data_IF_529944316721
#
_entry.id   IF_529944316721
#
_cell.length_a   1.000
_cell.length_b   1.000
_cell.length_c   1.000
_cell.angle_alpha   90.00
_cell.angle_beta   90.00
_cell.angle_gamma   90.00
#
_symmetry.space_group_name_H-M   'P 1'
#
loop_
_entity.id
_entity.type
_entity.pdbx_description
1 polymer ?
#
# COMPACT_ATOMS: atom_id res chain seq x y z
N UNK A 1 43.54 -33.85 -47.08
CA UNK A 1 43.20 -32.26 -47.13
C UNK A 1 41.27 -33.15 -48.03
N UNK A 2 40.87 -32.39 -47.34
CA UNK A 2 40.36 -31.33 -46.39
C UNK A 2 39.33 -31.00 -45.42
N UNK A 3 39.14 -30.99 -44.27
CA UNK A 3 39.41 -29.34 -43.76
C UNK A 3 38.38 -29.17 -43.19
N UNK A 4 38.11 -29.39 -41.40
CA UNK A 4 37.29 -29.04 -40.70
C UNK A 4 36.36 -28.33 -40.96
N UNK A 5 34.81 -29.19 -40.52
CA UNK A 5 33.99 -27.85 -39.85
C UNK A 5 33.61 -28.37 -38.80
N UNK A 6 34.42 -27.66 -37.45
CA UNK A 6 33.99 -27.45 -36.14
C UNK A 6 32.30 -26.96 -36.16
N UNK A 7 31.56 -27.17 -35.49
CA UNK A 7 30.86 -26.42 -34.15
C UNK A 7 30.26 -25.41 -34.47
N UNK A 8 29.07 -24.78 -34.43
CA UNK A 8 28.77 -23.70 -34.17
C UNK A 8 27.11 -23.95 -33.35
N UNK A 9 27.02 -24.56 -32.48
CA UNK A 9 25.44 -24.55 -31.78
C UNK A 9 24.58 -23.25 -31.72
N UNK A 10 24.17 -22.55 -32.37
CA UNK A 10 23.53 -21.45 -32.42
C UNK A 10 22.33 -21.38 -31.48
N UNK A 11 22.48 -21.82 -30.08
CA UNK A 11 21.49 -22.47 -29.51
C UNK A 11 20.99 -20.70 -29.02
N UNK A 12 20.16 -19.96 -29.59
CA UNK A 12 19.59 -18.83 -29.41
C UNK A 12 18.38 -19.36 -28.58
N UNK A 13 19.22 -19.54 -27.25
CA UNK A 13 18.38 -19.24 -26.12
C UNK A 13 18.07 -17.28 -25.98
N UNK A 14 17.11 -17.09 -26.37
CA UNK A 14 16.48 -15.82 -26.18
C UNK A 14 16.16 -16.23 -24.48
N UNK A 15 16.99 -15.46 -24.33
CA UNK A 15 17.13 -14.74 -22.55
C UNK A 15 15.91 -13.87 -23.06
N UNK A 16 14.75 -14.11 -22.86
CA UNK A 16 13.62 -13.16 -22.48
C UNK A 16 14.24 -12.92 -21.47
N UNK A 17 14.57 -11.42 -21.07
CA UNK A 17 14.79 -11.00 -19.42
C UNK A 17 12.97 -11.97 -18.68
N UNK A 18 13.13 -12.26 -17.89
CA UNK A 18 11.82 -12.14 -17.22
C UNK A 18 11.90 -11.07 -16.55
N UNK A 19 10.71 -9.82 -17.63
CA UNK A 19 10.45 -8.99 -16.37
C UNK A 19 9.51 -9.30 -15.09
N UNK A 20 10.40 -9.96 -14.21
CA UNK A 20 9.98 -8.89 -12.82
C UNK A 20 9.96 -7.70 -13.01
N UNK A 21 8.81 -6.81 -13.72
CA UNK A 21 9.08 -5.17 -12.81
C UNK A 21 9.07 -5.77 -11.54
N UNK A 22 10.57 -5.49 -11.21
CA UNK A 22 10.44 -5.12 -9.24
C UNK A 22 9.34 -4.51 -8.75
N UNK A 23 8.17 -4.85 -8.27
CA UNK A 23 7.08 -4.50 -8.31
C UNK A 23 7.31 -3.42 -6.73
N UNK A 24 7.62 -2.38 -6.69
CA UNK A 24 8.33 -1.45 -5.76
C UNK A 24 7.03 -2.02 -4.12
N UNK A 25 7.35 -1.86 -3.18
CA UNK A 25 7.16 -2.35 -2.24
C UNK A 25 6.48 -0.86 -1.67
N UNK A 26 5.93 -1.37 -0.76
CA UNK A 26 5.34 0.02 0.54
C UNK A 26 6.60 1.09 0.59
N UNK A 27 5.60 2.35 0.74
CA UNK A 27 6.76 3.44 0.38
C UNK A 27 7.95 3.55 -0.16
N UNK A 28 8.14 2.59 -1.18
CA UNK A 28 9.24 2.59 -2.32
C UNK A 28 8.68 3.62 -3.45
N UNK A 29 9.80 4.20 -4.30
CA UNK A 29 9.73 4.89 -5.52
C UNK A 29 8.79 3.67 -6.85
N UNK A 30 7.84 4.77 -7.50
CA UNK A 30 6.90 4.09 -7.98
C UNK A 30 6.65 5.26 -9.58
N UNK A 31 6.53 4.80 -10.38
CA UNK A 31 6.11 5.48 -11.71
C UNK A 31 4.93 5.57 -12.46
N UNK A 32 4.48 4.48 -12.17
CA UNK A 32 3.00 4.09 -13.15
C UNK A 32 2.35 2.99 -11.77
N UNK A 33 0.91 3.56 -12.36
CA UNK A 33 -0.49 2.54 -11.35
C UNK A 33 0.08 1.01 -11.19
N UNK A 34 0.60 0.38 -11.76
CA UNK A 34 1.44 -1.04 -11.45
C UNK A 34 2.24 -1.46 -10.85
N UNK A 35 3.45 -0.48 -10.63
CA UNK A 35 4.58 -0.31 -10.40
C UNK A 35 4.44 -1.09 -8.69
N UNK A 36 3.93 -1.12 -7.89
CA UNK A 36 3.47 -1.53 -6.81
C UNK A 36 3.10 -2.66 -6.47
N UNK A 37 3.32 -3.18 -5.28
CA UNK A 37 3.25 -4.85 -5.22
C UNK A 37 1.73 -4.82 -4.58
N UNK A 38 0.31 -5.29 -5.72
CA UNK A 38 -0.93 -5.59 -5.22
C UNK A 38 -1.19 -6.74 -3.99
N UNK A 39 -1.36 -5.77 -2.90
CA UNK A 39 -2.11 -6.79 -1.51
C UNK A 39 -3.38 -6.33 -1.62
N UNK A 40 -4.00 -8.04 -1.53
CA UNK A 40 -5.05 -8.38 -1.95
C UNK A 40 -5.58 -7.90 -2.79
N UNK A 41 -6.98 -8.29 -2.81
CA UNK A 41 -8.01 -8.32 -3.94
C UNK A 41 -8.60 -6.75 -4.51
N UNK A 42 -9.21 -6.39 -2.56
CA UNK A 42 -9.94 -5.35 -2.69
C UNK A 42 -9.35 -3.99 -3.03
N UNK A 43 -10.75 -2.87 -3.79
CA UNK A 43 -9.97 -1.84 -4.14
C UNK A 43 -8.93 -0.74 -2.85
N UNK A 44 -9.43 -0.88 -1.75
CA UNK A 44 -8.91 -0.40 -0.65
C UNK A 44 -7.93 -0.54 0.28
N UNK A 45 -7.64 -2.00 0.22
CA UNK A 45 -6.60 -2.53 0.86
C UNK A 45 -5.35 -3.22 -0.18
N UNK A 46 -5.65 -2.54 -1.11
CA UNK A 46 -4.19 -2.55 -1.84
C UNK A 46 -3.34 -1.38 -1.95
N UNK A 47 -2.13 -1.27 -2.21
CA UNK A 47 -1.14 -0.63 -2.18
C UNK A 47 -1.22 -0.41 -3.49
N UNK A 48 -1.07 1.00 -4.38
CA UNK A 48 -0.99 1.83 -5.24
C UNK A 48 -0.15 2.79 -5.14
N UNK A 49 0.55 2.82 -6.55
CA UNK A 49 1.34 4.31 -6.72
C UNK A 49 0.49 5.73 -6.52
N UNK A 50 1.18 6.59 -5.60
CA UNK A 50 0.91 7.84 -4.89
C UNK A 50 1.58 8.85 -5.07
N UNK A 51 1.14 10.00 -6.45
CA UNK A 51 2.24 11.78 -6.30
C UNK A 51 2.27 12.66 -5.59
N UNK A 52 3.23 12.86 -4.94
CA UNK A 52 3.01 14.02 -3.74
C UNK A 52 4.32 14.98 -4.22
N UNK A 53 3.57 16.03 -5.72
CA UNK A 53 4.43 16.78 -6.07
C UNK A 53 3.93 18.01 -5.08
N UNK A 54 4.96 18.95 -5.62
CA UNK A 54 4.37 20.49 -4.84
C UNK A 54 3.12 20.84 -4.48
N UNK A 55 2.05 20.89 -6.31
CA UNK A 55 1.23 20.80 -6.43
C UNK A 55 0.23 19.68 -6.23
N UNK A 56 0.67 18.37 -6.17
CA UNK A 56 -0.41 17.22 -6.65
C UNK A 56 -0.59 16.59 -5.38
N UNK A 57 -1.43 16.30 -5.07
CA UNK A 57 -1.96 15.32 -4.35
C UNK A 57 -3.14 14.19 -5.03
N UNK A 58 -2.20 13.41 -6.16
CA UNK A 58 -2.93 12.63 -6.99
C UNK A 58 -2.85 11.34 -6.66
N UNK A 59 -3.81 9.99 -6.61
CA UNK A 59 -3.50 8.93 -6.67
C UNK A 59 -3.71 7.83 -8.12
N UNK A 60 -2.49 8.50 -8.81
CA UNK A 60 -2.46 8.09 -10.17
C UNK A 60 -3.11 8.77 -11.51
N UNK A 61 -2.28 9.24 -12.66
CA UNK A 61 -0.86 9.24 -13.19
C UNK A 61 -0.21 10.79 -13.55
N UNK A 62 0.61 10.73 -14.57
CA UNK A 62 1.43 9.98 -15.44
C UNK A 62 2.77 10.07 -15.92
N UNK A 63 4.25 8.95 -16.00
CA UNK A 63 5.12 9.47 -16.95
C UNK A 63 5.96 10.36 -16.98
N UNK A 64 5.87 11.04 -15.60
CA UNK A 64 7.18 12.68 -15.27
C UNK A 64 7.29 12.89 -14.18
N UNK A 65 6.53 11.99 -12.99
CA UNK A 65 7.05 12.39 -11.83
C UNK A 65 7.08 11.25 -10.84
N UNK A 66 8.25 10.64 -10.04
CA UNK A 66 7.93 9.37 -9.02
C UNK A 66 7.12 9.33 -8.07
N UNK A 67 6.47 8.66 -7.68
CA UNK A 67 5.25 8.84 -6.87
C UNK A 67 6.12 7.39 -5.40
N UNK A 68 5.50 7.25 -4.52
CA UNK A 68 5.72 6.48 -3.41
C UNK A 68 4.00 5.65 -3.41
N UNK A 69 4.86 3.90 -3.57
CA UNK A 69 3.66 2.85 -3.18
C UNK A 69 2.96 3.13 -1.83
N UNK A 70 1.39 3.64 -1.54
CA UNK A 70 0.95 3.83 -0.84
C UNK A 70 -0.30 3.00 -0.31
N UNK A 71 -1.24 3.27 0.56
CA UNK A 71 -2.37 2.65 1.02
C UNK A 71 -3.52 2.47 -0.20
N UNK A 72 -4.42 2.23 -0.69
CA UNK A 72 -5.79 3.03 -1.87
C UNK A 72 -6.54 3.49 -1.01
N UNK A 73 -6.66 2.95 0.38
CA UNK A 73 -7.43 3.87 1.06
C UNK A 73 -7.68 5.28 1.56
N UNK A 74 -6.13 5.86 0.78
CA UNK A 74 -5.59 7.33 1.27
C UNK A 74 -6.12 7.80 -0.27
N UNK A 75 -6.86 7.08 -0.99
CA UNK A 75 -6.90 7.88 -2.19
C UNK A 75 -8.57 8.25 -2.31
N UNK A 76 -8.53 9.63 -1.60
CA UNK A 76 -10.06 9.85 -1.50
C UNK A 76 -11.10 9.96 -2.91
N UNK A 77 -12.31 10.75 -2.53
CA UNK A 77 -13.16 10.74 -3.93
C UNK A 77 -12.37 11.65 -4.59
N UNK A 78 -12.48 11.72 -6.15
CA UNK A 78 -11.70 12.78 -7.08
C UNK A 78 -10.34 12.15 -7.26
N UNK A 79 -9.71 10.92 -6.98
CA UNK A 79 -8.58 10.78 -6.85
C UNK A 79 -7.45 11.74 -5.73
N UNK A 80 -8.08 12.71 -5.10
CA UNK A 80 -7.58 13.73 -3.67
C UNK A 80 -6.79 12.32 -2.93
N UNK A 81 -5.18 12.81 -2.84
CA UNK A 81 -4.41 12.36 -1.45
C UNK A 81 -4.98 12.43 -0.23
N UNK A 82 -5.44 11.81 0.77
CA UNK A 82 -5.78 11.88 1.83
C UNK A 82 -5.40 10.88 3.00
N UNK A 83 -4.42 11.46 4.13
CA UNK A 83 -3.93 10.78 5.14
C UNK A 83 -4.87 9.89 6.20
N UNK A 84 -4.99 8.91 5.24
CA UNK A 84 -6.61 8.27 6.66
C UNK A 84 -6.10 6.71 6.63
N UNK A 85 -4.72 6.12 6.16
CA UNK A 85 -4.77 4.76 6.65
C UNK A 85 -3.10 4.46 6.14
N UNK A 86 -2.56 3.44 6.56
CA UNK A 86 -1.09 2.93 6.32
C UNK A 86 -1.53 1.18 5.99
N UNK A 87 -0.50 1.19 5.43
CA UNK A 87 -0.19 -0.46 5.29
C UNK A 87 0.54 -1.03 6.42
N UNK A 88 -0.37 -2.34 6.90
CA UNK A 88 0.37 -3.24 8.00
C UNK A 88 1.08 -4.57 6.88
N UNK A 89 2.72 -4.62 6.98
CA UNK A 89 3.45 -5.22 6.19
C UNK A 89 3.16 -7.20 7.22
N UNK A 90 3.16 -6.96 8.00
CA UNK A 90 2.41 -8.27 8.90
C UNK A 90 1.26 -9.30 8.65
N UNK A 91 0.63 -8.00 8.28
CA UNK A 91 -0.97 -8.46 7.82
C UNK A 91 -1.28 -8.74 6.46
N UNK A 92 -0.29 -8.00 5.42
CA UNK A 92 -0.44 -7.60 4.18
C UNK A 92 -1.69 -7.00 3.74
N UNK A 93 -2.02 -6.18 4.15
CA UNK A 93 -3.14 -5.22 4.25
C UNK A 93 -3.10 -3.57 4.88
N UNK A 94 -4.27 -2.88 4.17
CA UNK A 94 -4.22 -1.08 4.78
C UNK A 94 -5.33 -1.25 5.49
N UNK A 95 -5.36 -0.71 6.41
CA UNK A 95 -6.00 -0.34 7.96
C UNK A 95 -6.44 1.37 8.27
N UNK A 96 -7.26 1.86 8.58
CA UNK A 96 -7.34 2.90 8.89
C UNK A 96 -7.08 3.53 10.54
N UNK A 97 -6.87 4.78 9.98
CA UNK A 97 -5.80 5.33 11.25
C UNK A 97 -7.28 5.95 12.56
N UNK A 98 -6.91 6.08 13.60
CA UNK A 98 -8.37 6.19 14.63
C UNK A 98 -9.24 7.93 14.04
N UNK A 99 -10.25 7.59 13.79
CA UNK A 99 -11.11 8.54 13.73
C UNK A 99 -11.52 8.69 12.02
N UNK A 100 -11.02 7.79 11.42
CA UNK A 100 -11.21 7.68 9.89
C UNK A 100 -12.27 6.60 9.58
N UNK A 101 -12.93 6.60 8.72
CA UNK A 101 -14.16 5.32 7.84
C UNK A 101 -13.80 3.94 7.98
N UNK A 102 -14.35 3.40 8.59
CA UNK A 102 -14.06 2.13 8.78
C UNK A 102 -14.98 0.76 7.58
N UNK A 103 -14.80 -0.33 7.26
CA UNK A 103 -15.40 -1.51 7.07
C UNK A 103 -15.32 -2.76 8.38
N UNK A 104 -17.02 -2.64 9.41
CA UNK A 104 -16.89 -3.77 9.63
C UNK A 104 -17.20 -5.23 8.80
N UNK A 105 -17.10 -4.86 7.71
CA UNK A 105 -18.23 -6.12 6.72
C UNK A 105 -16.65 -6.82 6.21
N UNK A 106 -15.51 -6.93 6.94
CA UNK A 106 -14.20 -7.70 6.81
C UNK A 106 -14.01 -8.98 7.96
N UNK A 107 -13.49 -10.13 7.58
CA UNK A 107 -13.34 -10.94 8.59
C UNK A 107 -12.39 -10.71 9.56
N UNK A 108 -11.36 -9.53 8.93
CA UNK A 108 -10.50 -8.87 10.15
C UNK A 108 -10.97 -7.16 10.60
N UNK A 109 -10.42 -6.42 11.73
CA UNK A 109 -10.99 -5.26 11.59
C UNK A 109 -9.85 -4.31 10.85
N UNK A 110 -10.60 -3.67 9.77
CA UNK A 110 -10.00 -2.78 9.34
C UNK A 110 -10.07 -0.99 9.59
N UNK A 111 -9.09 -1.07 10.79
CA UNK A 111 -8.66 -0.16 11.86
C UNK A 111 -6.93 -0.73 11.90
N UNK A 112 -6.48 0.57 12.49
CA UNK A 112 -4.48 0.27 13.21
C UNK A 112 -4.87 -0.56 14.43
N UNK A 113 -4.09 -1.10 14.63
CA UNK A 113 -3.59 -1.53 16.41
C UNK A 113 -3.96 -1.24 17.37
N UNK A 114 -4.78 -1.96 18.40
CA UNK A 114 -5.30 -1.16 19.47
C UNK A 114 -6.54 -0.79 19.08
N UNK A 115 -7.02 -0.60 18.23
CA UNK A 115 -8.44 0.37 17.72
C UNK A 115 -9.37 -0.82 17.00
N UNK A 116 -10.81 -0.69 17.01
CA UNK A 116 -11.37 -1.54 16.37
C UNK A 116 -13.12 -0.47 15.70
N UNK A 117 -13.70 -1.10 15.15
CA UNK A 117 -14.88 -0.60 14.28
C UNK A 117 -16.33 -1.04 14.27
N UNK A 118 -16.28 0.25 15.59
CA UNK A 118 -17.63 0.34 16.18
C UNK A 118 -18.81 0.03 15.05
N UNK A 119 -19.89 -1.11 14.87
CA UNK A 119 -21.29 -1.32 14.01
C UNK A 119 -21.72 0.11 13.69
N UNK A 120 -22.55 0.62 14.63
CA UNK A 120 -23.73 1.65 15.00
C UNK A 120 -22.84 2.89 14.50
N UNK A 121 -20.87 3.07 14.03
CA UNK A 121 -20.21 4.13 14.11
C UNK A 121 -19.84 4.29 12.41
N UNK A 122 -18.86 3.12 12.39
CA UNK A 122 -18.22 2.67 11.31
C UNK A 122 -17.05 3.71 11.05
N UNK A 123 -16.52 4.40 12.45
CA UNK A 123 -15.54 5.05 12.72
C UNK A 123 -14.38 4.53 13.81
N UNK A 124 -13.02 4.00 12.93
CA UNK A 124 -12.52 3.50 13.89
C UNK A 124 -12.07 4.16 15.06
N UNK A 125 -12.38 3.56 16.28
CA UNK A 125 -11.96 3.97 17.96
C UNK A 125 -11.08 3.02 18.59
N UNK A 126 -10.28 3.45 19.40
CA UNK A 126 -9.05 3.11 20.29
C UNK A 126 -10.13 2.04 21.41
N UNK A 127 -9.09 1.05 21.62
CA UNK A 127 -10.06 -0.20 22.44
C UNK A 127 -9.76 0.62 23.71
N UNK A 128 -10.67 -0.13 24.85
CA UNK A 128 -10.66 0.11 26.21
C UNK A 128 -8.93 -0.43 26.93
N UNK A 129 -8.78 1.41 27.06
CA UNK A 129 -7.56 1.06 27.95
C UNK A 129 -6.58 1.75 27.26
N UNK A 130 -6.84 1.95 26.24
CA UNK A 130 -5.89 2.64 24.90
C UNK A 130 -6.70 4.68 24.67
N UNK A 131 -5.66 5.48 24.23
CA UNK A 131 -5.75 6.84 23.94
C UNK A 131 -5.22 6.62 22.46
N UNK A 132 -5.51 8.08 21.82
CA UNK A 132 -5.10 8.66 20.78
C UNK A 132 -4.02 8.74 20.53
N UNK A 133 -2.74 8.64 20.14
CA UNK A 133 -1.35 9.10 20.19
C UNK A 133 -1.42 10.44 19.67
N UNK A 134 0.13 10.95 20.22
CA UNK A 134 0.79 12.28 19.62
C UNK A 134 0.29 12.94 17.83
N UNK A 135 0.07 11.88 17.31
CA UNK A 135 0.33 11.86 15.89
C UNK A 135 -0.92 11.77 15.44
N UNK A 136 -2.16 11.61 16.23
CA UNK A 136 -3.83 11.82 15.68
C UNK A 136 -4.20 10.62 15.41
N UNK A 137 -3.23 9.37 14.95
CA UNK A 137 -3.63 8.22 14.26
C UNK A 137 -3.51 7.20 14.83
N UNK A 138 -2.61 6.40 15.84
CA UNK A 138 -2.89 5.59 16.34
C UNK A 138 -3.47 5.40 17.81
N UNK A 139 -3.38 4.07 18.35
CA UNK A 139 -4.02 4.22 19.85
C UNK A 139 -2.74 3.38 20.45
N UNK A 140 -2.37 4.32 21.70
CA UNK A 140 -1.53 3.91 22.65
C UNK A 140 -2.44 3.56 24.01
N UNK A 141 -1.07 2.56 24.35
CA UNK A 141 -1.67 2.34 25.88
C UNK A 141 -1.72 3.56 26.54
N UNK A 142 -3.27 4.02 27.29
CA UNK A 142 -3.60 5.27 28.27
C UNK A 142 -2.34 4.78 29.40
N UNK A 143 -1.63 6.40 29.49
CA UNK A 143 -1.18 6.51 30.98
C UNK A 143 -1.54 6.59 31.87
N UNK A 144 -2.89 6.32 31.55
CA UNK A 144 -3.74 6.53 33.20
C UNK A 144 -3.46 5.15 34.12
N UNK A 145 -2.44 5.34 35.24
CA UNK A 145 -2.01 5.04 36.55
C UNK A 145 -3.54 4.77 37.28
N UNK A 146 -3.93 3.19 37.18
CA UNK A 146 -4.94 3.00 38.07
C UNK A 146 -4.27 2.84 39.24
#
# INVERSE_FOLDING_TARGET
>A
MEGSLFILQLFVAVLIPNLVSSTADYGEACSSTNACIPYGNNPDQKVVCMYRGPASVFCNTVNVEVGRCQCARNCGMANFYNDVGEFLPEEGRCVGFVGTSCYDGWAQNDCVPNSYCPQNRRICECNLGFEVSSDGKHCVRSSATI
#
